data_IF_831367710540
#
_entry.id   IF_831367710540
#
_cell.length_a   1.000
_cell.length_b   1.000
_cell.length_c   1.000
_cell.angle_alpha   90.00
_cell.angle_beta   90.00
_cell.angle_gamma   90.00
#
_symmetry.space_group_name_H-M   'P 1'
#
loop_
_entity.id
_entity.type
_entity.pdbx_description
1 polymer ?
#
# COMPACT_ATOMS: atom_id res chain seq x y z
N UNK A 1 -3.57 7.62 8.35
CA UNK A 1 -3.46 8.11 6.55
C UNK A 1 -3.98 7.07 5.78
N UNK A 2 -4.79 7.26 5.00
CA UNK A 2 -5.32 5.87 4.22
C UNK A 2 -4.18 5.10 3.56
N UNK A 3 -3.97 3.89 3.58
CA UNK A 3 -3.46 2.98 2.84
C UNK A 3 -3.76 2.14 1.96
N UNK A 4 -4.19 2.06 0.65
CA UNK A 4 -5.13 0.70 0.29
C UNK A 4 -4.17 0.39 -0.86
N UNK A 5 -4.30 -1.16 -0.92
CA UNK A 5 -4.06 -2.39 -1.55
C UNK A 5 -5.23 -2.85 -2.67
N UNK A 6 -4.55 -3.10 -3.47
CA UNK A 6 -5.25 -3.96 -4.77
C UNK A 6 -4.53 -4.89 -5.32
N UNK A 7 -4.76 -6.27 -5.70
CA UNK A 7 -4.61 -7.03 -6.38
C UNK A 7 -5.16 -8.25 -6.76
N UNK A 8 -4.13 -9.51 -7.33
CA UNK A 8 -4.57 -10.34 -7.96
C UNK A 8 -3.92 -11.38 -6.57
N UNK A 9 -4.39 -12.84 -6.08
CA UNK A 9 -3.56 -13.33 -5.41
C UNK A 9 -4.29 -14.75 -5.08
N UNK A 10 -3.73 -15.57 -5.04
CA UNK A 10 -3.81 -17.13 -5.05
C UNK A 10 -4.24 -17.41 -2.99
N UNK A 11 -5.14 -17.98 -2.68
CA UNK A 11 -5.81 -18.19 -1.37
C UNK A 11 -4.27 -19.76 -0.80
N UNK A 12 -3.71 -19.19 -0.06
CA UNK A 12 -2.88 -20.80 0.11
C UNK A 12 -3.31 -21.31 1.17
N UNK A 13 -3.83 -20.83 2.22
CA UNK A 13 -4.13 -21.45 3.34
C UNK A 13 -5.43 -20.25 4.38
N UNK A 14 -6.56 -20.31 4.83
CA UNK A 14 -7.09 -19.93 5.68
C UNK A 14 -7.57 -20.39 7.23
N UNK A 15 -7.26 -19.47 8.56
CA UNK A 15 -7.86 -20.39 9.14
C UNK A 15 -9.72 -19.65 9.19
N UNK A 16 -10.64 -19.87 9.92
CA UNK A 16 -11.93 -19.85 9.88
C UNK A 16 -12.23 -19.68 11.85
N UNK A 17 -12.79 -18.58 11.95
CA UNK A 17 -13.79 -18.12 13.15
C UNK A 17 -14.90 -17.42 13.10
N UNK A 18 -16.13 -18.07 13.77
CA UNK A 18 -17.36 -17.66 13.75
C UNK A 18 -17.53 -16.77 14.98
N UNK A 19 -18.18 -15.67 14.63
CA UNK A 19 -18.78 -14.59 15.44
C UNK A 19 -20.61 -14.86 15.54
N UNK A 20 -21.01 -13.97 16.31
CA UNK A 20 -22.11 -13.81 16.13
C UNK A 20 -22.39 -13.03 14.91
N UNK A 21 -21.95 -12.45 14.09
CA UNK A 21 -22.20 -11.07 13.13
C UNK A 21 -21.14 -11.56 12.25
N UNK A 22 -20.49 -12.26 11.73
CA UNK A 22 -19.71 -12.33 10.98
C UNK A 22 -18.68 -13.74 11.13
N UNK A 23 -18.93 -14.28 9.99
CA UNK A 23 -17.44 -15.19 9.34
C UNK A 23 -15.88 -14.48 9.42
N UNK A 24 -15.25 -14.64 10.27
CA UNK A 24 -14.00 -14.19 10.06
C UNK A 24 -12.73 -14.98 9.30
N UNK A 25 -12.10 -14.45 8.30
CA UNK A 25 -11.54 -15.51 7.81
C UNK A 25 -9.12 -15.17 7.84
N UNK A 26 -8.59 -15.68 8.77
CA UNK A 26 -7.40 -15.24 8.41
C UNK A 26 -6.55 -16.12 7.44
N UNK A 27 -6.15 -15.17 6.39
CA UNK A 27 -6.21 -15.45 5.19
C UNK A 27 -4.61 -15.45 5.19
N UNK A 28 -3.70 -16.80 4.84
CA UNK A 28 -2.60 -16.39 4.19
C UNK A 28 -2.73 -16.56 2.19
N UNK A 29 -2.16 -15.58 2.02
CA UNK A 29 -2.65 -15.19 0.71
C UNK A 29 -0.78 -14.64 -0.17
N UNK A 30 -1.08 -15.34 -1.71
CA UNK A 30 0.61 -15.42 -2.46
C UNK A 30 -0.16 -14.52 -3.83
N UNK A 31 0.47 -13.45 -3.60
CA UNK A 31 0.49 -12.72 -5.08
C UNK A 31 1.81 -12.65 -5.48
N UNK A 32 1.92 -12.24 -7.22
CA UNK A 32 3.18 -12.56 -8.23
C UNK A 32 3.69 -11.49 -8.19
N UNK A 33 4.90 -11.79 -8.62
CA UNK A 33 5.21 -10.51 -9.27
C UNK A 33 6.05 -10.48 -10.24
N UNK A 34 6.29 -11.70 -10.63
CA UNK A 34 7.08 -11.80 -11.79
C UNK A 34 6.37 -12.52 -12.80
N UNK A 35 6.17 -12.91 -14.01
CA UNK A 35 5.40 -13.63 -14.99
C UNK A 35 6.08 -14.95 -15.48
N UNK A 36 7.01 -14.69 -15.48
CA UNK A 36 8.42 -15.70 -15.70
C UNK A 36 9.40 -16.26 -14.78
N UNK A 37 9.18 -15.57 -13.57
CA UNK A 37 9.44 -16.38 -12.33
C UNK A 37 8.65 -16.86 -11.38
N UNK A 38 8.31 -18.20 -11.27
CA UNK A 38 7.04 -18.28 -9.91
C UNK A 38 7.48 -18.34 -8.71
N UNK A 39 9.02 -17.97 -8.67
CA UNK A 39 9.62 -18.01 -7.43
C UNK A 39 9.28 -16.50 -6.50
N UNK A 40 9.27 -15.46 -7.60
CA UNK A 40 9.14 -13.71 -7.38
C UNK A 40 7.88 -14.27 -6.88
N UNK A 41 7.28 -14.05 -5.21
CA UNK A 41 6.11 -14.04 -5.14
C UNK A 41 6.03 -13.50 -3.65
N UNK A 42 4.89 -12.65 -2.89
CA UNK A 42 5.08 -12.12 -2.09
C UNK A 42 3.87 -12.29 -1.10
N UNK A 43 4.07 -12.45 0.09
CA UNK A 43 2.61 -12.84 0.89
C UNK A 43 2.03 -11.57 1.81
N UNK A 44 0.30 -12.33 1.78
CA UNK A 44 -0.65 -11.14 2.10
C UNK A 44 -1.15 -12.06 4.05
N UNK A 45 -0.83 -10.92 4.58
CA UNK A 45 -1.84 -11.61 6.01
C UNK A 45 -3.06 -11.09 5.89
N UNK A 46 -4.25 -11.78 5.25
CA UNK A 46 -5.44 -11.25 5.01
C UNK A 46 -6.73 -11.10 5.94
N UNK A 47 -7.22 -10.17 6.71
CA UNK A 47 -8.08 -10.61 7.27
C UNK A 47 -9.47 -9.90 6.74
N UNK A 48 -10.45 -11.05 6.37
CA UNK A 48 -11.57 -10.73 5.90
C UNK A 48 -12.99 -11.30 6.82
N UNK A 49 -14.01 -9.88 6.68
CA UNK A 49 -15.24 -10.25 7.99
C UNK A 49 -16.80 -10.59 6.86
N UNK A 50 -17.15 -11.38 6.73
CA UNK A 50 -17.65 -11.88 5.97
C UNK A 50 -19.03 -11.84 6.68
N UNK A 51 -20.48 -10.95 6.41
CA UNK A 51 -21.71 -11.03 7.30
C UNK A 51 -22.29 -12.61 7.42
N UNK A 52 -22.36 -12.62 8.91
CA UNK A 52 -23.65 -14.33 8.88
C UNK A 52 -24.74 -14.26 8.28
N UNK A 53 -25.49 -12.82 7.97
CA UNK A 53 -26.66 -12.69 7.16
C UNK A 53 -26.41 -12.41 6.07
N UNK A 54 -26.80 -13.02 5.24
CA UNK A 54 -26.74 -12.72 3.69
C UNK A 54 -27.28 -11.84 2.52
N UNK A 55 -28.71 -11.94 3.54
CA UNK A 55 -28.96 -10.31 2.87
C UNK A 55 -28.11 -9.19 3.60
N UNK A 56 -27.18 -8.89 4.52
CA UNK A 56 -26.39 -7.60 4.10
C UNK A 56 -25.46 -7.55 3.17
N UNK A 57 -25.75 -6.29 2.29
CA UNK A 57 -25.05 -6.33 1.21
C UNK A 57 -23.10 -6.45 1.69
N UNK A 58 -22.44 -6.89 1.04
CA UNK A 58 -20.85 -6.84 0.85
C UNK A 58 -20.14 -7.39 0.07
N UNK A 59 -19.29 -6.51 -0.25
CA UNK A 59 -18.21 -6.87 -1.35
C UNK A 59 -17.30 -8.05 -1.27
N UNK A 60 -16.95 -9.05 0.30
CA UNK A 60 -16.40 -10.10 -0.10
C UNK A 60 -17.34 -11.23 -0.10
N UNK A 61 -17.13 -12.00 -1.23
CA UNK A 61 -17.75 -13.00 -1.18
C UNK A 61 -16.89 -14.13 -0.84
N UNK A 62 -17.59 -15.38 -0.34
CA UNK A 62 -16.59 -16.52 0.09
C UNK A 62 -15.83 -17.08 -1.19
N UNK A 63 -15.18 -17.62 -0.48
CA UNK A 63 -14.00 -18.43 -1.19
C UNK A 63 -13.07 -19.79 -0.49
N UNK A 64 -12.46 -20.49 -1.22
CA UNK A 64 -12.19 -21.56 -0.86
C UNK A 64 -9.82 -21.51 -1.00
N UNK A 65 -9.51 -22.37 -0.09
CA UNK A 65 -7.99 -22.72 -0.64
C UNK A 65 -7.88 -23.06 -2.09
N UNK A 66 -6.84 -22.43 -2.42
CA UNK A 66 -6.37 -22.76 -4.14
C UNK A 66 -7.05 -22.15 -5.07
N UNK A 67 -8.00 -21.00 -4.79
CA UNK A 67 -8.64 -19.65 -5.91
C UNK A 67 -7.83 -18.48 -5.62
N UNK A 68 -7.92 -17.90 -6.85
CA UNK A 68 -7.41 -16.56 -7.27
C UNK A 68 -8.11 -15.70 -7.02
N UNK A 69 -8.32 -15.00 -6.03
CA UNK A 69 -8.81 -13.49 -5.82
C UNK A 69 -8.52 -12.32 -6.66
N UNK A 70 -9.47 -11.06 -6.51
CA UNK A 70 -9.36 -10.21 -6.77
C UNK A 70 -9.18 -9.67 -5.71
N UNK A 71 -8.55 -9.18 -4.57
CA UNK A 71 -8.05 -8.44 -3.24
C UNK A 71 -8.24 -6.85 -3.65
N UNK A 72 -9.46 -6.09 -2.37
CA UNK A 72 -8.76 -4.86 -2.23
C UNK A 72 -9.11 -4.85 -0.60
N UNK A 73 -8.47 -3.84 0.00
CA UNK A 73 -8.17 -3.54 1.21
C UNK A 73 -7.05 -2.40 1.95
N UNK A 74 -7.18 -2.25 3.23
CA UNK A 74 -6.77 -1.10 3.61
C UNK A 74 -5.61 -2.43 4.17
N UNK A 75 -4.17 -1.70 4.35
CA UNK A 75 -3.18 -2.34 4.56
C UNK A 75 -1.82 -1.90 5.37
N UNK A 76 -1.05 -2.55 5.67
CA UNK A 76 -0.09 -1.89 6.64
C UNK A 76 1.47 -2.91 5.91
N UNK A 77 2.56 -2.33 5.40
CA UNK A 77 3.71 -3.13 5.21
C UNK A 77 4.40 -3.32 6.61
N UNK A 78 5.16 -4.52 6.10
CA UNK A 78 5.92 -5.27 7.25
C UNK A 78 6.88 -5.39 6.31
N UNK A 79 7.97 -6.47 7.77
CA UNK A 79 9.14 -6.81 6.71
C UNK A 79 8.97 -8.22 5.78
N UNK A 80 8.80 -8.10 4.72
CA UNK A 80 8.67 -8.75 3.78
C UNK A 80 7.34 -9.64 3.40
N UNK A 81 6.42 -8.88 3.93
CA UNK A 81 4.98 -9.70 4.12
C UNK A 81 4.20 -8.25 4.00
N UNK A 82 2.97 -8.16 3.54
CA UNK A 82 1.73 -7.19 4.01
C UNK A 82 0.85 -7.75 5.19
N UNK A 83 0.32 -6.55 5.79
CA UNK A 83 -0.79 -6.73 6.81
C UNK A 83 -2.28 -6.40 5.96
N UNK A 84 -3.43 -7.08 5.60
CA UNK A 84 -4.11 -6.35 5.19
C UNK A 84 -5.89 -6.54 5.57
N UNK A 85 -6.56 -5.43 5.31
CA UNK A 85 -8.00 -6.05 6.06
C UNK A 85 -8.62 -5.78 4.63
N UNK A 86 -9.53 -6.76 4.27
CA UNK A 86 -10.15 -6.82 3.29
C UNK A 86 -11.55 -6.00 3.26
N UNK A 87 -11.43 -5.01 1.95
CA UNK A 87 -13.11 -4.25 1.90
C UNK A 87 -13.61 -5.15 0.59
N UNK A 88 -12.66 -5.93 -0.25
CA UNK A 88 -13.44 -6.19 -0.98
C UNK A 88 -12.73 -7.80 -1.68
N UNK A 89 -13.29 -8.41 -1.53
CA UNK A 89 -12.86 -10.02 -1.87
C UNK A 89 -13.67 -10.26 -3.68
N UNK A 90 -13.30 -10.62 -4.59
CA UNK A 90 -14.04 -11.36 -5.64
C UNK A 90 -12.98 -12.04 -6.41
N UNK A 91 -13.86 -13.65 -6.50
CA UNK A 91 -13.34 -14.57 -6.99
C UNK A 91 -13.06 -14.51 -8.34
N UNK A 92 -11.96 -14.80 -9.14
CA UNK A 92 -11.56 -15.17 -10.30
C UNK A 92 -11.38 -17.02 -11.32
N UNK A 93 -13.50 -16.97 -11.75
CA UNK A 93 -13.73 -18.51 -11.54
C UNK A 93 -12.53 -18.60 -12.91
N UNK A 94 -12.03 -19.84 -12.91
CA UNK A 94 -11.05 -21.12 -13.54
C UNK A 94 -10.10 -20.15 -13.80
N UNK A 95 -9.08 -19.32 -12.87
CA UNK A 95 -7.53 -19.15 -12.84
C UNK A 95 -7.18 -20.18 -11.45
N UNK A 96 -6.07 -20.52 -12.35
CA UNK A 96 -5.08 -21.27 -10.91
C UNK A 96 -3.87 -20.18 -10.73
N UNK A 97 -2.90 -21.00 -9.97
CA UNK A 97 -1.94 -19.85 -9.44
C UNK A 97 -1.03 -20.11 -10.62
N UNK A 98 -0.57 -20.97 -11.68
CA UNK A 98 -0.05 -21.08 -12.71
C UNK A 98 -0.11 -20.05 -13.60
N UNK A 99 -1.53 -19.93 -13.81
CA UNK A 99 -2.30 -18.85 -14.67
C UNK A 99 -2.56 -17.43 -14.25
N UNK A 100 -2.31 -17.07 -13.04
CA UNK A 100 -2.53 -16.03 -12.48
C UNK A 100 -1.14 -14.68 -12.60
N UNK A 101 -1.89 -13.87 -13.29
CA UNK A 101 -0.57 -12.69 -13.62
C UNK A 101 -0.32 -12.10 -12.95
N UNK A 102 1.14 -11.53 -12.70
CA UNK A 102 1.88 -10.97 -11.89
C UNK A 102 1.81 -9.33 -12.24
N UNK A 103 0.28 -9.12 -11.52
CA UNK A 103 0.24 -7.41 -12.16
C UNK A 103 0.49 -6.81 -10.86
N UNK A 104 1.70 -7.04 -9.81
CA UNK A 104 2.02 -6.61 -8.86
C UNK A 104 0.79 -6.02 -7.21
N UNK A 105 1.73 -5.07 -6.37
CA UNK A 105 0.74 -4.78 -5.42
C UNK A 105 0.27 -3.27 -5.91
N UNK A 106 -1.18 -2.60 -6.64
CA UNK A 106 -1.14 -1.86 -6.62
C UNK A 106 -1.46 -0.89 -5.67
N UNK A 107 -1.03 0.27 -5.48
CA UNK A 107 -1.60 0.98 -3.74
C UNK A 107 -2.05 2.35 -4.40
N UNK A 108 -2.58 2.82 -3.28
CA UNK A 108 -3.11 4.41 -3.25
C UNK A 108 -2.28 4.45 -1.59
N UNK A 109 -1.60 5.54 -1.57
CA UNK A 109 -1.25 5.36 0.14
C UNK A 109 -1.25 7.24 0.09
N UNK A 110 -1.80 7.55 1.28
CA UNK A 110 -1.60 8.72 2.01
C UNK A 110 -0.43 8.91 2.96
N UNK A 111 0.78 9.62 2.50
CA UNK A 111 1.73 9.82 3.24
C UNK A 111 2.35 11.20 3.23
N UNK A 112 3.25 11.52 4.48
CA UNK A 112 4.04 12.62 4.94
C UNK A 112 5.51 12.71 4.54
N UNK A 113 6.02 13.55 3.66
CA UNK A 113 7.28 14.02 3.42
C UNK A 113 8.28 15.05 4.02
N UNK A 114 9.32 15.23 4.64
CA UNK A 114 10.34 16.31 4.70
C UNK A 114 10.89 16.58 4.09
N UNK A 115 11.50 16.97 3.09
CA UNK A 115 11.76 17.62 1.71
C UNK A 115 13.34 17.02 1.52
N UNK A 116 13.31 15.29 1.08
CA UNK A 116 14.80 15.10 0.48
C UNK A 116 14.70 14.55 -1.01
N UNK A 117 13.80 14.83 -1.82
CA UNK A 117 14.05 14.21 -3.23
C UNK A 117 15.80 13.99 -3.43
N UNK A 118 16.08 13.06 -3.34
CA UNK A 118 17.40 12.08 -3.83
C UNK A 118 17.52 12.44 -5.61
N UNK A 119 18.31 12.23 -6.43
CA UNK A 119 18.66 12.08 -8.08
C UNK A 119 19.51 11.30 -7.61
N UNK A 120 19.30 10.30 -8.10
CA UNK A 120 20.43 9.11 -8.35
C UNK A 120 19.99 8.21 -9.29
N UNK A 121 21.10 8.00 -10.31
CA UNK A 121 20.76 7.04 -11.47
C UNK A 121 19.91 7.38 -12.49
N UNK A 122 19.28 9.06 -12.99
CA UNK A 122 18.07 9.49 -13.33
C UNK A 122 16.80 8.94 -13.04
N UNK A 123 16.73 8.35 -11.49
CA UNK A 123 15.50 8.07 -10.68
C UNK A 123 15.53 9.26 -9.74
N UNK A 124 14.19 9.77 -9.57
CA UNK A 124 13.60 11.11 -8.24
C UNK A 124 13.28 9.97 -7.61
N UNK A 125 14.00 9.93 -6.02
CA UNK A 125 13.74 9.34 -4.59
C UNK A 125 13.11 9.92 -3.87
N UNK A 126 11.93 9.09 -3.20
CA UNK A 126 11.51 10.19 -2.02
C UNK A 126 10.87 9.52 -0.82
N UNK A 127 11.29 9.93 0.62
CA UNK A 127 10.67 8.94 1.47
C UNK A 127 9.37 9.30 2.12
N UNK A 128 8.82 8.45 2.34
CA UNK A 128 6.95 8.77 2.36
C UNK A 128 7.19 7.85 4.16
N UNK A 129 6.82 8.42 5.39
CA UNK A 129 6.27 8.33 6.13
C UNK A 129 4.73 7.42 6.35
N UNK A 130 3.96 6.81 6.69
CA UNK A 130 2.58 6.28 6.71
C UNK A 130 2.08 5.74 8.27
N UNK A 131 1.62 6.46 8.45
CA UNK A 131 0.71 6.03 9.92
C UNK A 131 -0.83 5.21 9.19
N UNK A 132 -0.64 3.83 9.16
CA UNK A 132 -2.61 3.43 9.18
C UNK A 132 -2.50 2.65 10.12
N UNK A 133 -4.04 2.53 10.52
CA UNK A 133 -4.97 1.96 11.39
C UNK A 133 -5.96 0.73 11.20
N UNK A 134 -5.68 -0.92 11.68
CA UNK A 134 -6.26 -1.73 10.38
C UNK A 134 -7.55 -2.22 11.38
N UNK A 135 -7.79 -1.19 12.62
CA UNK A 135 -8.66 -1.37 13.58
C UNK A 135 -8.35 -2.35 15.35
N UNK A 136 -7.12 -2.55 14.77
CA UNK A 136 -6.35 -2.26 16.34
C UNK A 136 -6.02 -1.21 17.04
N UNK A 137 -6.04 -1.21 17.62
CA UNK A 137 -6.00 -0.11 18.98
C UNK A 137 -5.00 0.73 18.47
N UNK A 138 -4.15 0.12 17.93
CA UNK A 138 -2.86 0.82 17.79
C UNK A 138 -2.30 1.22 16.63
N UNK A 139 -2.01 2.23 16.35
CA UNK A 139 -1.34 2.79 15.04
C UNK A 139 0.06 2.10 14.59
N UNK A 140 -0.39 1.47 13.24
CA UNK A 140 1.08 1.10 12.62
C UNK A 140 1.88 2.05 11.43
N UNK A 141 3.00 2.22 11.96
CA UNK A 141 3.90 3.12 11.26
C UNK A 141 4.71 2.64 10.13
N UNK A 142 4.87 2.80 9.12
CA UNK A 142 5.62 2.26 8.25
C UNK A 142 6.53 3.55 7.17
N UNK A 143 7.55 2.95 6.38
CA UNK A 143 8.22 4.16 5.30
C UNK A 143 8.18 3.56 3.91
N UNK A 144 7.74 3.96 3.06
CA UNK A 144 8.19 3.83 1.74
C UNK A 144 8.99 5.17 1.16
N UNK A 145 9.88 3.87 0.37
CA UNK A 145 10.80 4.91 -1.02
C UNK A 145 10.45 4.68 -2.40
N UNK A 146 9.77 5.87 -2.86
CA UNK A 146 9.46 6.41 -3.78
C UNK A 146 9.91 6.91 -4.79
N UNK A 147 9.92 5.87 -6.13
CA UNK A 147 10.57 6.10 -6.92
C UNK A 147 9.93 6.41 -8.48
N UNK A 148 10.72 7.34 -8.78
CA UNK A 148 10.21 8.03 -10.80
C UNK A 148 11.34 7.99 -11.57
N UNK A 149 11.12 7.99 -12.46
CA UNK A 149 12.42 8.29 -14.07
C UNK A 149 12.56 9.74 -13.55
N UNK A 150 13.21 10.44 -13.96
CA UNK A 150 13.57 11.70 -14.17
C UNK A 150 12.99 12.55 -15.53
N UNK A 151 13.37 11.48 -16.07
CA UNK A 151 12.31 11.85 -17.74
C UNK A 151 10.83 11.83 -17.65
N UNK A 152 10.37 11.32 -17.00
CA UNK A 152 8.71 11.78 -16.90
C UNK A 152 8.59 12.94 -15.92
N UNK A 153 8.61 13.85 -17.26
CA UNK A 153 8.18 15.65 -17.03
C UNK A 153 6.94 15.67 -16.06
N UNK A 154 6.01 15.16 -16.53
CA UNK A 154 4.71 15.39 -15.30
C UNK A 154 5.22 15.21 -13.70
N UNK A 155 5.86 13.67 -13.19
CA UNK A 155 5.98 13.54 -12.31
C UNK A 155 7.39 13.79 -11.64
N UNK A 156 8.47 14.40 -12.50
CA UNK A 156 9.29 15.35 -12.12
C UNK A 156 8.70 16.56 -11.51
N UNK A 157 7.99 17.23 -12.30
CA UNK A 157 7.41 18.66 -11.93
C UNK A 157 6.70 18.64 -10.62
N UNK A 158 5.57 17.42 -10.41
CA UNK A 158 4.80 17.41 -9.25
C UNK A 158 5.39 16.70 -7.98
N UNK A 159 6.84 16.23 -8.55
CA UNK A 159 7.58 16.33 -6.62
C UNK A 159 8.64 17.34 -6.77
N UNK A 160 9.29 18.08 -7.71
CA UNK A 160 10.05 19.22 -7.44
C UNK A 160 9.16 20.07 -6.62
N UNK A 161 8.10 20.46 -6.78
CA UNK A 161 7.01 21.00 -5.99
C UNK A 161 7.22 20.82 -4.48
N UNK A 162 7.56 19.72 -3.77
CA UNK A 162 7.30 19.12 -2.23
C UNK A 162 8.99 20.06 -1.98
N UNK A 163 9.88 20.12 -2.95
CA UNK A 163 11.18 20.90 -1.95
C UNK A 163 10.79 22.39 -1.96
N UNK A 164 9.80 22.73 -2.67
CA UNK A 164 9.29 24.44 -2.38
C UNK A 164 9.03 24.93 -0.59
N UNK A 165 8.57 23.52 -0.36
CA UNK A 165 7.50 23.91 0.88
C UNK A 165 8.71 24.10 2.71
N UNK A 166 8.13 24.78 3.20
CA UNK A 166 9.33 24.98 4.24
C UNK A 166 9.00 24.17 5.33
N UNK A 167 7.50 23.42 5.33
CA UNK A 167 6.92 22.38 5.90
C UNK A 167 6.74 20.71 5.74
N UNK A 168 7.10 20.09 6.63
CA UNK A 168 6.30 18.57 5.70
C UNK A 168 5.33 18.61 4.98
N UNK A 169 5.31 17.84 3.67
CA UNK A 169 4.41 18.06 3.02
C UNK A 169 3.60 16.73 3.02
N UNK A 170 2.03 16.71 2.77
CA UNK A 170 1.07 15.42 3.25
C UNK A 170 0.82 15.13 1.31
N UNK A 171 1.24 13.67 0.82
CA UNK A 171 0.48 13.51 -0.21
C UNK A 171 -0.16 12.17 -0.94
N UNK A 172 -0.71 11.71 -1.54
CA UNK A 172 -1.56 11.05 -1.93
C UNK A 172 -0.54 10.62 -3.03
N UNK A 173 0.07 9.38 -3.23
CA UNK A 173 0.65 8.72 -3.67
C UNK A 173 0.07 7.38 -4.44
N UNK A 174 0.38 6.94 -5.70
CA UNK A 174 -0.27 5.88 -6.57
C UNK A 174 0.97 4.97 -6.75
N UNK A 175 0.59 3.84 -7.19
CA UNK A 175 1.77 3.24 -7.64
C UNK A 175 2.06 1.55 -7.61
N UNK A 176 2.97 0.87 -8.24
CA UNK A 176 3.31 -0.27 -7.48
C UNK A 176 4.34 -0.62 -6.32
N UNK A 177 3.88 -1.63 -5.39
CA UNK A 177 4.76 -1.65 -4.50
C UNK A 177 5.27 -2.74 -4.13
N UNK A 178 6.86 -2.87 -4.34
CA UNK A 178 7.28 -4.01 -3.88
C UNK A 178 8.50 -3.67 -2.70
N UNK A 179 9.16 -4.85 -2.47
CA UNK A 179 9.87 -5.21 -0.98
C UNK A 179 11.78 -5.63 -1.29
N UNK A 180 12.42 -4.58 -0.91
CA UNK A 180 13.53 -5.21 -1.48
C UNK A 180 14.18 -5.74 -0.10
N UNK A 181 14.61 -7.27 -0.24
CA UNK A 181 15.51 -7.77 1.21
C UNK A 181 16.35 -6.67 1.44
N UNK A 182 16.89 -7.25 2.60
CA UNK A 182 17.98 -6.68 3.41
C UNK A 182 19.18 -6.99 2.44
N UNK A 183 20.05 -6.34 2.30
CA UNK A 183 21.51 -7.10 2.29
C UNK A 183 22.09 -7.23 3.33
N UNK A 184 22.82 -8.79 3.58
CA UNK A 184 23.63 -9.05 4.62
C UNK A 184 24.85 -9.29 4.22
N UNK A 185 26.06 -9.02 4.85
CA UNK A 185 27.25 -9.12 4.74
C UNK A 185 27.93 -10.83 4.97
N UNK A 186 27.71 -11.76 4.01
CA UNK A 186 28.11 -12.86 3.93
C UNK A 186 28.87 -13.80 5.18
N UNK A 187 30.03 -12.60 5.40
CA UNK A 187 31.03 -13.22 6.74
C UNK A 187 30.95 -13.24 7.74
N UNK A 188 29.86 -11.86 8.26
CA UNK A 188 28.95 -11.64 9.68
C UNK A 188 28.12 -11.67 9.99
N UNK A 189 27.05 -11.82 9.14
CA UNK A 189 25.03 -12.00 8.80
C UNK A 189 25.26 -10.65 9.15
N UNK A 190 25.91 -9.83 9.19
CA UNK A 190 25.15 -8.08 9.93
C UNK A 190 24.29 -7.84 8.49
N UNK A 191 23.84 -6.73 9.07
CA UNK A 191 22.73 -6.25 7.85
C UNK A 191 23.59 -5.06 7.55
N UNK A 192 24.54 -5.04 6.20
CA UNK A 192 24.68 -4.26 5.31
C UNK A 192 23.99 -2.75 4.75
N UNK A 193 22.40 -3.78 4.54
CA UNK A 193 21.49 -2.68 3.95
C UNK A 193 20.67 -3.13 4.62
N UNK A 194 19.46 -1.93 5.36
CA UNK A 194 17.98 -2.50 5.67
C UNK A 194 16.95 -2.88 4.92
N UNK A 195 16.37 -3.80 4.68
CA UNK A 195 14.87 -3.82 4.04
C UNK A 195 14.39 -2.93 3.74
N UNK A 196 13.41 -2.69 2.62
CA UNK A 196 12.75 -1.42 2.42
C UNK A 196 11.39 -1.82 1.17
N UNK A 197 11.24 -1.02 1.68
CA UNK A 197 9.49 -0.77 0.76
C UNK A 197 9.95 0.22 -0.42
N UNK A 198 9.82 -0.10 -1.95
CA UNK A 198 9.75 0.39 -2.94
C UNK A 198 8.46 0.91 -3.60
N UNK A 199 7.94 1.69 -4.06
CA UNK A 199 6.90 1.76 -4.68
C UNK A 199 7.30 3.08 -6.04
N UNK A 200 7.05 1.93 -6.94
CA UNK A 200 6.89 2.97 -8.59
C UNK A 200 6.05 3.66 -8.95
N UNK A 201 6.34 5.25 -8.58
CA UNK A 201 5.49 5.85 -8.73
C UNK A 201 4.85 6.28 -10.24
N UNK A 202 3.49 5.64 -10.16
CA UNK A 202 2.27 6.34 -10.98
C UNK A 202 2.06 7.45 -11.42
N UNK A 203 1.18 8.14 -9.80
CA UNK A 203 0.92 9.19 -9.72
C UNK A 203 1.25 10.04 -8.56
N UNK A 204 0.80 11.64 -8.02
CA UNK A 204 0.74 12.01 -7.01
C UNK A 204 -0.27 13.47 -6.86
N UNK A 205 -0.59 13.45 -5.89
CA UNK A 205 -1.02 14.59 -5.50
C UNK A 205 -0.83 15.06 -3.93
N UNK A 206 -0.09 16.74 -4.15
CA UNK A 206 0.40 17.46 -2.83
C UNK A 206 -1.47 17.78 -1.97
N UNK A 207 -1.37 17.69 -0.63
CA UNK A 207 -2.50 18.11 -0.50
C UNK A 207 -2.19 19.30 0.52
N UNK A 208 -2.49 20.20 0.00
CA UNK A 208 -1.83 21.24 0.75
C UNK A 208 -2.03 21.62 2.29
N UNK A 209 -0.98 22.23 2.29
CA UNK A 209 -1.21 22.47 4.14
C UNK A 209 -1.31 23.99 4.43
N UNK A 210 -1.80 25.00 3.40
CA UNK A 210 -1.83 26.76 2.92
C UNK A 210 -3.50 26.43 4.02
N UNK A 211 -3.62 26.32 5.46
CA UNK A 211 -4.41 27.71 6.23
C UNK A 211 -3.57 28.46 6.23
N UNK A 212 -3.50 29.90 5.78
CA UNK A 212 -3.34 31.05 6.20
C UNK A 212 -4.41 31.61 6.54
N UNK A 213 -4.04 31.73 8.19
CA UNK A 213 -5.27 32.51 9.41
C UNK A 213 -5.42 33.40 9.45
N UNK A 214 -4.51 34.41 8.77
CA UNK A 214 -4.38 35.83 8.41
C UNK A 214 -5.57 36.24 7.27
N UNK A 215 -5.82 35.11 6.40
CA UNK A 215 -7.06 35.39 5.31
C UNK A 215 -8.97 35.16 5.54
N UNK A 216 -8.85 34.44 6.72
CA UNK A 216 -10.21 34.17 7.05
C UNK A 216 -10.64 35.32 8.23
N UNK A 217 -9.57 35.57 8.63
CA UNK A 217 -9.84 36.72 9.94
C UNK A 217 -10.14 38.16 9.03
N UNK A 218 -9.65 38.09 8.04
CA UNK A 218 -10.22 39.54 6.99
C UNK A 218 -11.48 39.44 6.43
N UNK A 219 -12.09 37.99 5.68
CA UNK A 219 -13.06 37.73 5.38
C UNK A 219 -14.24 37.57 6.78
N UNK A 220 -13.81 37.58 7.87
CA UNK A 220 -14.73 37.60 9.10
C UNK A 220 -15.07 39.38 9.43
N UNK A 221 -14.31 39.86 9.14
CA UNK A 221 -14.12 41.24 9.60
C UNK A 221 -15.05 42.20 8.55
N UNK A 222 -15.40 41.53 7.32
CA UNK A 222 -15.77 42.37 6.58
C UNK A 222 -17.35 42.06 5.95
N UNK A 223 -17.66 40.98 6.92
CA UNK A 223 -18.96 40.97 6.99
C UNK A 223 -20.18 41.55 8.64
N UNK A 224 -19.32 42.41 9.03
CA UNK A 224 -19.70 43.30 10.53
C UNK A 224 -20.00 44.59 10.14
#
# INVERSE_FOLDING_TARGET
MPAKISTMCYIHEFTKRLTQEFTVKEITAVARLDDDDPTKIVYLRVKAFIPVDENIPCQIKDFNKGQVIFLKGKFVACASWYSVNATSVKLIDNMGFDDMPAIGLNVMIMGLTTKTIRNVDNQSIIEFYVEENLGDRKLREFWVEVHHNLNLRYLANKTNAINQSMRSTTALIMGTLTYEMPVLDETSREKTSPGKHILTLDDISLISTNRNPAVDAQQLSNAS
#
